data_IF_638753811715
#
_entry.id   IF_638753811715
#
_cell.length_a   1.000
_cell.length_b   1.000
_cell.length_c   1.000
_cell.angle_alpha   90.00
_cell.angle_beta   90.00
_cell.angle_gamma   90.00
#
_symmetry.space_group_name_H-M   'P 1'
#
loop_
_entity.id
_entity.type
_entity.pdbx_description
1 polymer ?
#
# COMPACT_ATOMS: atom_id res chain seq x y z
N UNK A 1 -20.39 -51.20 -47.40
CA UNK A 1 -20.14 -49.99 -47.35
C UNK A 1 -20.39 -48.82 -46.42
N UNK A 2 -21.28 -49.14 -46.27
CA UNK A 2 -21.57 -48.48 -44.84
C UNK A 2 -21.09 -48.58 -43.37
N UNK A 3 -20.56 -49.92 -42.79
CA UNK A 3 -19.44 -49.98 -42.03
C UNK A 3 -18.40 -49.36 -42.45
N UNK A 4 -17.85 -49.01 -43.45
CA UNK A 4 -15.97 -48.90 -43.34
C UNK A 4 -15.72 -47.06 -43.68
N UNK A 5 -17.49 -46.71 -44.07
CA UNK A 5 -17.63 -45.25 -43.56
C UNK A 5 -17.93 -44.62 -42.60
N UNK A 6 -18.59 -45.18 -41.83
CA UNK A 6 -18.32 -44.76 -40.47
C UNK A 6 -17.09 -45.22 -39.42
N UNK A 7 -16.20 -45.91 -39.82
CA UNK A 7 -15.26 -46.05 -39.20
C UNK A 7 -13.98 -44.88 -39.98
N UNK A 8 -13.92 -44.39 -40.59
CA UNK A 8 -13.83 -43.18 -41.84
C UNK A 8 -14.40 -42.17 -40.91
N UNK A 9 -15.28 -41.98 -40.92
CA UNK A 9 -15.66 -40.72 -40.14
C UNK A 9 -15.53 -40.42 -38.75
N UNK A 10 -15.48 -41.56 -38.06
CA UNK A 10 -14.65 -41.55 -36.51
C UNK A 10 -13.03 -41.31 -36.52
N UNK A 11 -13.10 -41.89 -37.37
CA UNK A 11 -11.15 -41.56 -37.46
C UNK A 11 -10.89 -40.35 -37.64
N UNK A 12 -11.64 -39.35 -38.17
CA UNK A 12 -11.13 -37.91 -38.78
C UNK A 12 -11.79 -37.34 -37.86
N UNK A 13 -12.41 -37.71 -36.85
CA UNK A 13 -13.45 -36.73 -35.95
C UNK A 13 -12.25 -37.00 -34.89
N UNK A 14 -11.65 -37.98 -34.36
CA UNK A 14 -10.22 -38.10 -33.78
C UNK A 14 -9.46 -37.45 -33.82
N UNK A 15 -9.14 -37.44 -34.93
CA UNK A 15 -7.74 -37.01 -35.74
C UNK A 15 -8.00 -35.58 -35.42
N UNK A 16 -9.11 -34.50 -36.12
CA UNK A 16 -9.24 -33.20 -35.57
C UNK A 16 -9.73 -33.02 -34.12
N UNK A 17 -10.06 -33.75 -33.30
CA UNK A 17 -9.82 -33.75 -32.06
C UNK A 17 -8.74 -33.29 -31.37
N UNK A 18 -7.80 -34.37 -32.00
CA UNK A 18 -6.48 -34.60 -31.04
C UNK A 18 -5.51 -33.36 -32.49
N UNK A 19 -5.70 -32.93 -33.28
CA UNK A 19 -4.82 -31.76 -33.28
C UNK A 19 -5.16 -30.50 -32.96
N UNK A 20 -7.03 -30.75 -32.65
CA UNK A 20 -7.15 -29.08 -31.80
C UNK A 20 -6.57 -29.16 -30.44
N UNK A 21 -6.51 -30.42 -29.97
CA UNK A 21 -5.50 -30.87 -28.49
C UNK A 21 -4.24 -30.37 -28.59
N UNK A 22 -3.59 -30.14 -29.94
CA UNK A 22 -2.04 -29.93 -29.82
C UNK A 22 -2.29 -28.58 -30.14
N UNK A 23 -2.56 -28.46 -31.20
CA UNK A 23 -3.10 -26.63 -30.86
C UNK A 23 -3.14 -25.77 -30.04
N UNK A 24 -3.99 -26.30 -28.95
CA UNK A 24 -4.81 -25.44 -27.99
C UNK A 24 -3.72 -25.74 -26.89
N UNK A 25 -2.88 -27.20 -26.91
CA UNK A 25 -1.54 -27.27 -25.13
C UNK A 25 -0.77 -26.40 -26.51
N UNK A 26 -0.22 -26.26 -27.56
CA UNK A 26 0.84 -25.33 -28.27
C UNK A 26 0.82 -23.59 -27.84
N UNK A 27 -0.42 -22.99 -27.82
CA UNK A 27 -0.69 -21.84 -28.00
C UNK A 27 -1.06 -22.05 -25.92
N UNK A 28 -1.54 -22.24 -25.75
CA UNK A 28 -1.62 -22.11 -23.96
C UNK A 28 0.10 -22.11 -23.51
N UNK A 29 1.00 -23.47 -23.95
CA UNK A 29 2.34 -22.75 -23.44
C UNK A 29 3.27 -21.64 -23.80
N UNK A 30 3.05 -21.30 -24.84
CA UNK A 30 3.36 -20.37 -25.55
C UNK A 30 3.21 -18.57 -24.98
N UNK A 31 1.90 -18.95 -24.87
CA UNK A 31 0.93 -17.49 -24.10
C UNK A 31 1.06 -17.49 -22.50
N UNK A 32 1.75 -18.51 -21.52
CA UNK A 32 2.09 -18.86 -20.63
C UNK A 32 3.56 -18.44 -19.89
N UNK A 33 4.32 -18.64 -21.59
CA UNK A 33 5.91 -18.25 -20.86
C UNK A 33 6.53 -16.94 -21.05
N UNK A 34 5.45 -15.90 -21.62
CA UNK A 34 5.35 -14.62 -22.03
C UNK A 34 4.58 -14.03 -20.81
N UNK A 35 3.47 -13.90 -20.74
CA UNK A 35 2.92 -13.42 -19.55
C UNK A 35 2.65 -13.68 -18.19
N UNK A 36 3.18 -14.80 -17.99
CA UNK A 36 3.22 -14.68 -16.18
C UNK A 36 4.57 -14.05 -15.81
N UNK A 37 5.95 -14.01 -16.67
CA UNK A 37 7.02 -13.40 -16.30
C UNK A 37 6.63 -11.62 -16.13
N UNK A 38 6.52 -11.56 -17.06
CA UNK A 38 5.56 -9.97 -16.75
C UNK A 38 4.64 -9.28 -16.12
N UNK A 39 3.76 -10.30 -15.82
CA UNK A 39 2.76 -9.67 -14.76
C UNK A 39 3.18 -9.89 -13.26
N UNK A 40 4.49 -10.74 -13.12
CA UNK A 40 4.71 -10.89 -11.46
C UNK A 40 5.78 -9.96 -11.32
N UNK A 41 6.63 -9.60 -12.43
CA UNK A 41 8.18 -8.39 -12.47
C UNK A 41 7.31 -7.00 -12.03
N UNK A 42 6.00 -6.75 -13.06
CA UNK A 42 4.89 -5.54 -12.41
C UNK A 42 4.15 -5.60 -11.36
N UNK A 43 4.09 -6.91 -10.89
CA UNK A 43 3.27 -6.88 -9.61
C UNK A 43 4.05 -6.76 -8.16
N UNK A 44 5.80 -7.16 -8.50
CA UNK A 44 6.99 -7.24 -7.67
C UNK A 44 7.08 -5.46 -7.48
N UNK A 45 7.07 -4.62 -9.31
CA UNK A 45 7.73 -3.37 -8.63
C UNK A 45 6.45 -2.23 -8.07
N UNK A 46 5.49 -2.48 -8.32
CA UNK A 46 4.52 -2.00 -7.71
C UNK A 46 4.46 -2.32 -6.49
N UNK A 47 4.64 -3.42 -5.68
CA UNK A 47 4.63 -4.01 -4.76
C UNK A 47 5.75 -3.35 -3.70
N UNK A 48 7.08 -3.02 -4.46
CA UNK A 48 8.42 -2.17 -3.92
C UNK A 48 7.63 -0.69 -3.63
N UNK A 49 7.06 -0.06 -5.05
CA UNK A 49 6.88 1.16 -4.56
C UNK A 49 5.86 1.77 -3.47
N UNK A 50 4.73 0.66 -3.10
CA UNK A 50 3.90 0.99 -2.31
C UNK A 50 4.88 0.79 -0.65
N UNK A 51 5.41 -0.01 -0.69
CA UNK A 51 6.22 -0.13 0.55
C UNK A 51 7.07 0.69 0.54
N UNK A 52 7.70 0.97 -0.30
CA UNK A 52 8.81 2.13 -0.26
C UNK A 52 8.34 3.40 0.37
N UNK A 53 7.31 3.74 -0.23
CA UNK A 53 6.14 4.69 0.60
C UNK A 53 5.79 4.69 1.47
N UNK A 54 5.23 3.92 2.08
CA UNK A 54 4.85 2.79 3.49
C UNK A 54 6.40 3.40 4.12
N UNK A 55 7.71 2.84 4.02
CA UNK A 55 8.65 2.51 5.02
C UNK A 55 8.94 4.03 4.92
N UNK A 56 8.85 5.41 3.79
CA UNK A 56 9.60 6.69 3.85
C UNK A 56 8.87 7.59 4.81
N UNK A 57 7.70 7.09 5.13
CA UNK A 57 6.22 7.30 5.81
C UNK A 57 7.15 7.63 7.24
N UNK A 58 7.04 5.68 7.36
CA UNK A 58 7.99 6.11 8.89
C UNK A 58 9.10 6.52 9.14
N UNK A 59 10.34 6.20 8.23
CA UNK A 59 11.70 6.87 8.81
C UNK A 59 11.63 8.30 8.13
N UNK A 60 10.87 9.06 7.72
CA UNK A 60 10.75 10.19 7.43
C UNK A 60 11.87 10.94 8.50
N UNK A 61 11.95 11.07 9.60
CA UNK A 61 12.82 12.02 10.04
C UNK A 61 14.50 11.96 10.25
N UNK A 62 14.45 10.60 10.10
CA UNK A 62 15.84 10.06 9.28
C UNK A 62 16.53 10.27 8.11
N UNK A 63 15.52 11.06 6.96
CA UNK A 63 15.62 11.32 6.05
C UNK A 63 16.59 12.61 5.95
N UNK A 64 16.93 12.55 4.80
CA UNK A 64 17.38 14.08 4.33
C UNK A 64 16.33 15.43 3.76
N UNK A 65 16.78 15.74 4.79
CA UNK A 65 16.06 17.58 4.56
C UNK A 65 14.99 17.57 5.00
N UNK A 66 14.72 16.69 6.57
CA UNK A 66 13.48 16.75 7.14
C UNK A 66 13.69 17.67 7.99
N UNK A 67 12.72 18.61 8.17
CA UNK A 67 12.88 20.12 8.77
C UNK A 67 12.96 20.00 10.00
N UNK A 68 12.46 18.82 10.58
CA UNK A 68 12.28 19.29 12.51
C UNK A 68 13.54 18.00 13.05
N UNK A 69 13.79 18.62 14.31
CA UNK A 69 14.67 17.08 15.22
C UNK A 69 13.80 15.87 15.26
N UNK A 70 14.33 14.47 14.68
CA UNK A 70 13.69 13.42 15.26
C UNK A 70 13.46 12.92 16.46
N UNK A 71 14.08 13.97 17.35
CA UNK A 71 14.02 12.99 18.86
C UNK A 71 12.73 13.75 19.26
N UNK A 72 12.03 14.82 18.83
CA UNK A 72 11.06 15.71 19.00
C UNK A 72 9.90 15.17 17.89
N UNK A 73 9.80 14.77 17.11
CA UNK A 73 8.63 13.95 16.58
C UNK A 73 8.69 12.62 16.92
N UNK A 74 7.32 12.23 16.95
CA UNK A 74 6.26 11.12 17.35
C UNK A 74 5.65 10.58 16.53
N UNK A 75 5.31 9.60 15.70
CA UNK A 75 4.69 9.01 14.62
C UNK A 75 3.35 8.52 15.24
N UNK A 76 2.78 8.90 14.69
CA UNK A 76 1.34 8.78 14.83
C UNK A 76 0.47 7.86 13.74
N UNK A 77 0.82 7.75 12.68
CA UNK A 77 0.29 7.02 10.97
C UNK A 77 -1.13 8.45 10.96
N UNK A 78 -2.30 7.10 10.48
CA UNK A 78 -3.59 8.04 9.84
C UNK A 78 -4.33 8.36 11.24
N UNK A 79 -5.00 9.75 11.04
CA UNK A 79 -4.65 10.01 9.61
C UNK A 79 -4.00 11.46 9.62
N UNK A 80 -2.73 11.48 10.46
CA UNK A 80 -1.09 12.32 9.96
C UNK A 80 -0.27 11.64 10.83
N UNK A 81 0.79 11.82 10.03
CA UNK A 81 2.11 10.69 10.18
C UNK A 81 2.87 10.63 11.48
N UNK A 82 3.59 12.67 11.28
CA UNK A 82 3.78 12.57 13.02
C UNK A 82 3.46 14.03 13.95
N UNK A 83 3.80 14.13 14.95
CA UNK A 83 3.19 15.45 15.18
C UNK A 83 4.53 15.95 15.86
N UNK A 84 4.83 16.73 15.83
CA UNK A 84 6.17 17.29 16.47
C UNK A 84 6.11 17.99 17.22
N UNK A 85 6.77 17.99 18.54
CA UNK A 85 7.17 19.09 19.69
C UNK A 85 8.17 19.83 19.77
N UNK A 86 7.99 20.77 19.23
CA UNK A 86 9.23 21.91 19.19
C UNK A 86 9.48 21.91 20.17
N UNK A 87 10.73 21.93 20.64
CA UNK A 87 11.37 22.00 21.82
C UNK A 87 11.73 21.03 23.45
N UNK A 88 10.67 20.61 22.79
CA UNK A 88 10.15 18.90 23.89
C UNK A 88 11.88 19.12 24.31
N UNK A 89 13.01 19.03 23.94
CA UNK A 89 14.78 18.26 24.15
C UNK A 89 15.14 19.33 25.84
N UNK A 90 14.74 20.66 25.17
CA UNK A 90 14.64 21.70 25.96
C UNK A 90 13.43 21.49 27.38
N UNK A 91 12.95 20.45 27.14
CA UNK A 91 11.73 20.73 28.33
C UNK A 91 11.19 21.53 28.30
N UNK A 92 10.86 22.44 27.45
CA UNK A 92 9.76 23.10 26.43
C UNK A 92 9.00 23.51 25.29
N UNK A 93 8.23 22.74 25.37
CA UNK A 93 7.45 22.88 23.92
C UNK A 93 6.89 23.98 23.52
N UNK A 94 7.77 24.85 22.40
CA UNK A 94 7.32 25.61 21.81
C UNK A 94 6.25 25.74 20.82
N UNK A 95 6.21 24.84 20.04
CA UNK A 95 5.06 24.76 19.07
C UNK A 95 4.69 22.99 18.92
N UNK A 96 3.74 23.05 18.30
CA UNK A 96 3.10 21.36 18.00
C UNK A 96 3.14 21.78 16.58
N UNK A 97 4.00 20.69 15.57
CA UNK A 97 3.79 20.68 14.43
C UNK A 97 2.92 19.24 14.14
N UNK A 98 2.54 19.38 13.15
CA UNK A 98 1.27 18.39 12.05
C UNK A 98 2.17 17.93 11.28
N UNK A 99 2.68 17.33 10.70
CA UNK A 99 3.62 16.60 9.53
C UNK A 99 2.89 15.50 9.36
N UNK A 100 2.58 15.81 7.78
CA UNK A 100 1.93 14.26 7.20
C UNK A 100 3.54 14.66 5.49
N UNK A 101 4.07 13.17 5.52
CA UNK A 101 4.73 12.50 4.42
C UNK A 101 4.29 12.16 3.22
N UNK A 102 4.69 12.93 2.24
CA UNK A 102 4.42 12.56 1.04
C UNK A 102 5.30 12.31 -0.11
N UNK A 103 5.03 11.47 -0.64
CA UNK A 103 6.38 10.72 -1.42
C UNK A 103 6.14 10.64 -3.12
N UNK A 104 6.85 10.97 -4.03
CA UNK A 104 6.71 11.12 -5.23
C UNK A 104 5.63 12.28 -5.79
N UNK A 105 4.02 11.74 -6.53
CA UNK A 105 3.25 12.69 -6.84
C UNK A 105 1.63 12.92 -6.48
N UNK A 106 2.20 12.34 -4.37
CA UNK A 106 0.91 12.08 -3.82
C UNK A 106 0.64 13.17 -3.60
N UNK A 107 -1.16 13.15 -3.15
CA UNK A 107 -1.74 14.23 -2.94
C UNK A 107 -2.14 13.99 -1.55
N UNK A 108 -2.41 15.16 -0.82
CA UNK A 108 -3.55 15.57 0.57
C UNK A 108 -5.06 14.55 -0.13
N UNK A 109 -5.02 13.41 0.92
CA UNK A 109 -6.66 12.36 0.99
C UNK A 109 -7.70 13.76 1.71
N UNK A 110 -8.99 13.38 1.57
CA UNK A 110 -9.75 14.41 2.16
C UNK A 110 -9.80 14.48 3.65
N UNK A 111 -9.61 13.53 3.92
CA UNK A 111 -9.03 13.65 5.22
C UNK A 111 -7.99 14.43 6.04
N UNK A 112 -6.71 14.15 4.96
CA UNK A 112 -5.94 14.74 5.67
C UNK A 112 -5.92 16.56 5.25
N UNK A 113 -6.65 16.86 4.16
CA UNK A 113 -7.01 18.44 4.10
C UNK A 113 -8.06 18.95 5.05
N UNK A 114 -9.01 17.88 5.76
CA UNK A 114 -9.66 18.63 6.77
C UNK A 114 -8.85 18.87 7.44
N UNK A 115 -8.31 18.21 8.27
CA UNK A 115 -6.84 18.23 8.96
C UNK A 115 -6.54 19.33 9.00
N UNK A 116 -5.52 19.14 8.53
CA UNK A 116 -4.45 20.32 7.48
C UNK A 116 -5.81 22.05 8.02
N UNK A 117 -6.66 21.96 7.72
CA UNK A 117 -7.89 23.28 7.33
C UNK A 117 -8.10 23.45 8.88
N UNK A 118 -8.17 22.18 9.64
CA UNK A 118 -8.64 22.23 11.41
C UNK A 118 -7.08 23.24 12.24
N UNK A 119 -6.44 22.55 11.58
CA UNK A 119 -5.46 23.31 12.14
C UNK A 119 -4.70 24.80 11.95
N UNK A 120 -5.15 25.18 10.56
CA UNK A 120 -5.00 26.20 10.27
C UNK A 120 -5.79 27.54 10.44
N UNK A 121 -7.10 26.90 10.86
CA UNK A 121 -7.64 27.99 11.55
C UNK A 121 -8.03 27.48 12.78
N UNK A 122 -7.11 26.96 13.47
CA UNK A 122 -6.61 27.24 15.21
C UNK A 122 -8.02 26.45 15.91
N UNK A 123 -8.52 25.09 15.09
CA UNK A 123 -9.59 24.47 15.85
C UNK A 123 -8.85 23.17 16.25
N UNK A 124 -8.04 23.83 17.50
CA UNK A 124 -7.75 22.77 18.07
C UNK A 124 -7.13 23.16 19.74
N UNK A 125 -7.64 22.39 20.19
CA UNK A 125 -8.63 22.36 22.17
C UNK A 125 -7.37 21.37 22.78
N UNK A 126 -7.02 21.77 24.48
CA UNK A 126 -6.16 20.65 24.93
C UNK A 126 -7.70 20.26 26.15
N UNK A 127 -7.42 19.06 26.32
CA UNK A 127 -8.71 18.44 27.36
C UNK A 127 -7.78 17.54 27.85
N UNK A 128 -8.19 17.36 29.43
CA UNK A 128 -7.72 16.81 30.37
C UNK A 128 -8.33 15.88 30.71
N UNK A 129 -8.06 14.25 30.77
CA UNK A 129 -9.34 13.49 30.77
C UNK A 129 -8.77 12.50 32.16
N UNK A 130 -9.49 12.52 33.07
CA UNK A 130 -8.72 11.73 34.41
C UNK A 130 -9.55 10.19 34.53
N UNK A 131 -8.72 8.98 33.77
CA UNK A 131 -9.45 8.03 34.14
C UNK A 131 -9.55 7.46 35.39
N UNK A 132 -11.33 6.91 35.70
CA UNK A 132 -11.55 6.93 37.07
C UNK A 132 -10.89 5.88 37.95
N UNK A 133 -10.44 6.04 38.97
CA UNK A 133 -9.60 5.15 39.69
C UNK A 133 -9.91 3.23 39.91
N UNK A 134 -11.49 3.13 39.97
CA UNK A 134 -11.58 1.86 39.74
C UNK A 134 -11.29 1.16 38.27
N UNK A 135 -10.89 1.96 37.48
CA UNK A 135 -10.26 0.99 36.32
C UNK A 135 -8.97 0.97 36.22
N UNK A 136 -7.98 1.58 37.17
CA UNK A 136 -6.07 1.25 37.13
C UNK A 136 -6.08 0.72 38.00
N UNK A 137 -6.56 0.28 39.07
CA UNK A 137 -6.54 -0.62 40.46
C UNK A 137 -6.43 -2.10 40.14
N UNK A 138 -5.30 -2.35 40.02
CA UNK A 138 -4.76 -3.73 40.08
C UNK A 138 -5.46 -4.19 41.10
N UNK A 139 -6.27 -5.50 40.84
CA UNK A 139 -6.40 -6.22 42.51
C UNK A 139 -5.30 -6.48 43.35
#
# INVERSE_FOLDING_TARGET
MEFFEIIVVIASLIVILFIGYLIGKYITLKHFDDKIPKEREDAIKQSRAVLSGQFSEQIAPYLPDFPFNPTEARFMGKPIDFVVFKGMDEKKIEEIVFVEVKSGQSQLSKIEKSLKSAVENKNVSWHEYKVPDEMTKTK
#
